data_IF_699701995068
#
_entry.id   IF_699701995068
#
_cell.length_a   1.000
_cell.length_b   1.000
_cell.length_c   1.000
_cell.angle_alpha   90.00
_cell.angle_beta   90.00
_cell.angle_gamma   90.00
#
_symmetry.space_group_name_H-M   'P 1'
#
loop_
_entity.id
_entity.type
_entity.pdbx_description
1 polymer ?
#
# COMPACT_ATOMS: atom_id res chain seq x y z
N UNK A 1 -60.29 24.46 39.61
CA UNK A 1 -59.47 24.37 40.26
C UNK A 1 -59.12 22.62 40.22
N UNK A 2 -58.09 22.50 39.31
CA UNK A 2 -57.14 22.11 39.06
C UNK A 2 -56.23 21.58 39.74
N UNK A 3 -55.22 20.88 39.32
CA UNK A 3 -54.63 20.56 38.37
C UNK A 3 -53.46 19.38 38.52
N UNK A 4 -53.47 18.80 37.36
CA UNK A 4 -52.44 17.25 37.94
C UNK A 4 -51.78 16.60 38.60
N UNK A 5 -51.31 15.41 38.46
CA UNK A 5 -50.73 14.81 37.23
C UNK A 5 -49.12 14.98 37.32
N UNK A 6 -49.00 13.56 38.36
CA UNK A 6 -47.30 13.47 38.32
C UNK A 6 -46.80 12.14 38.27
N UNK A 7 -47.32 11.28 36.89
CA UNK A 7 -47.36 10.12 36.67
C UNK A 7 -45.48 10.17 36.31
N UNK A 8 -44.47 10.48 37.51
CA UNK A 8 -43.27 10.34 37.11
C UNK A 8 -42.44 9.41 35.80
N UNK A 9 -42.33 9.62 34.80
CA UNK A 9 -41.69 8.67 33.89
C UNK A 9 -40.55 7.84 34.39
N UNK A 10 -40.85 6.77 35.27
CA UNK A 10 -40.02 5.93 35.41
C UNK A 10 -39.50 5.02 34.02
N UNK A 11 -37.73 6.15 33.05
CA UNK A 11 -37.60 5.71 32.40
C UNK A 11 -36.45 4.14 32.71
N UNK A 12 -36.98 3.15 32.31
CA UNK A 12 -37.13 1.51 32.19
C UNK A 12 -36.02 1.46 32.11
N UNK A 13 -35.15 0.73 33.37
CA UNK A 13 -33.82 0.74 33.60
C UNK A 13 -33.40 -0.13 32.68
N UNK A 14 -33.81 -1.00 31.62
CA UNK A 14 -33.68 -1.95 31.17
C UNK A 14 -33.27 -1.55 29.64
N UNK A 15 -33.95 0.22 29.12
CA UNK A 15 -33.91 0.90 28.10
C UNK A 15 -32.19 1.59 27.96
N UNK A 16 -32.03 2.19 29.47
CA UNK A 16 -30.79 3.20 29.62
C UNK A 16 -29.49 1.77 29.24
N UNK A 17 -30.07 0.69 30.09
CA UNK A 17 -29.14 -0.17 29.23
C UNK A 17 -28.69 -0.70 28.13
N UNK A 18 -29.43 -1.01 27.49
CA UNK A 18 -29.72 -1.38 25.86
C UNK A 18 -29.11 0.10 25.26
N UNK A 19 -29.66 1.33 25.46
CA UNK A 19 -29.17 2.21 25.08
C UNK A 19 -27.38 2.70 24.93
N UNK A 20 -27.72 2.34 26.57
CA UNK A 20 -25.80 2.59 27.09
C UNK A 20 -25.04 1.39 26.21
N UNK A 21 -25.58 -0.40 25.92
CA UNK A 21 -24.26 -1.14 25.17
C UNK A 21 -24.88 -0.77 23.55
N UNK A 22 -25.97 0.27 23.25
CA UNK A 22 -25.96 -0.11 21.55
C UNK A 22 -24.66 1.43 21.49
N UNK A 23 -24.78 2.74 22.08
CA UNK A 23 -23.56 3.66 22.07
C UNK A 23 -22.00 2.97 22.42
N UNK A 24 -22.36 2.13 23.30
CA UNK A 24 -20.76 1.20 23.28
C UNK A 24 -20.38 0.38 21.92
N UNK A 25 -21.47 -0.46 21.31
CA UNK A 25 -21.47 -0.71 20.29
C UNK A 25 -21.27 0.29 18.75
N UNK A 26 -21.88 1.04 18.91
CA UNK A 26 -21.54 2.26 18.18
C UNK A 26 -20.27 2.99 18.25
N UNK A 27 -19.46 2.70 19.62
CA UNK A 27 -18.25 3.58 19.55
C UNK A 27 -17.44 2.23 19.37
N UNK A 28 -17.27 2.49 17.90
CA UNK A 28 -16.11 1.99 17.06
C UNK A 28 -14.61 1.91 17.47
N UNK A 29 -14.14 1.26 18.59
CA UNK A 29 -12.84 1.65 19.08
C UNK A 29 -12.06 2.11 17.68
N UNK A 30 -10.85 2.99 17.77
CA UNK A 30 -9.89 2.94 17.30
C UNK A 30 -9.02 1.86 17.41
N UNK A 31 -9.22 1.00 16.33
CA UNK A 31 -8.15 -0.15 16.52
C UNK A 31 -7.53 -0.46 14.92
N UNK A 32 -6.30 -0.99 15.53
CA UNK A 32 -5.14 -1.21 14.16
C UNK A 32 -6.03 -2.18 13.13
N UNK A 33 -6.49 -2.33 11.86
CA UNK A 33 -7.03 -3.13 10.97
C UNK A 33 -6.45 -3.33 9.93
N UNK A 34 -5.73 -4.21 9.06
CA UNK A 34 -5.14 -4.32 8.28
C UNK A 34 -5.99 -4.81 6.81
N UNK A 35 -5.99 -3.54 5.81
CA UNK A 35 -6.31 -3.35 4.92
C UNK A 35 -6.08 -3.89 3.74
N UNK A 36 -6.23 -5.24 3.29
CA UNK A 36 -5.96 -5.60 2.34
C UNK A 36 -5.63 -4.37 0.78
N UNK A 37 -4.56 -4.82 0.11
CA UNK A 37 -4.51 -4.13 -0.99
C UNK A 37 -4.96 -4.41 -2.50
N UNK A 38 -6.00 -3.92 -3.06
CA UNK A 38 -6.72 -4.24 -4.22
C UNK A 38 -5.78 -4.58 -5.08
N UNK A 39 -6.13 -5.50 -5.50
CA UNK A 39 -5.96 -6.41 -6.77
C UNK A 39 -6.81 -5.80 -8.06
N UNK A 40 -6.52 -4.88 -9.37
CA UNK A 40 -6.71 -4.38 -10.12
C UNK A 40 -6.59 -5.62 -11.36
N UNK A 41 -7.13 -4.76 -12.31
CA UNK A 41 -6.91 -5.61 -13.70
C UNK A 41 -5.41 -5.49 -14.34
N UNK A 42 -5.04 -6.12 -15.11
CA UNK A 42 -3.14 -6.11 -14.86
C UNK A 42 -2.95 -5.48 -16.16
N UNK A 43 -1.47 -4.80 -15.81
CA UNK A 43 -1.02 -3.89 -16.94
C UNK A 43 -0.18 -4.38 -17.76
N UNK A 44 0.21 -5.28 -17.78
CA UNK A 44 1.01 -6.28 -19.05
C UNK A 44 -0.35 -6.42 -20.19
N UNK A 45 -1.58 -6.50 -19.85
CA UNK A 45 -2.54 -7.26 -20.24
C UNK A 45 -3.34 -6.08 -20.93
N UNK A 46 -3.22 -4.69 -20.28
CA UNK A 46 -3.29 -3.84 -21.22
C UNK A 46 -2.58 -2.48 -20.20
N UNK A 47 -1.25 -2.02 -21.57
CA UNK A 47 -0.03 -1.49 -21.45
C UNK A 47 -0.35 -0.04 -21.06
N UNK A 48 -1.45 0.24 -21.87
CA UNK A 48 -1.67 1.59 -21.82
C UNK A 48 -0.73 2.06 -23.40
N UNK A 49 -1.15 3.57 -23.10
CA UNK A 49 -0.02 4.00 -24.32
C UNK A 49 1.75 4.28 -24.17
N UNK A 50 2.77 3.76 -24.58
CA UNK A 50 3.87 3.94 -23.60
C UNK A 50 4.52 5.28 -23.56
N UNK A 51 4.55 5.38 -22.61
CA UNK A 51 4.81 6.72 -22.16
C UNK A 51 6.06 7.16 -22.47
N UNK A 52 6.10 8.91 -23.40
CA UNK A 52 7.70 9.46 -23.26
C UNK A 52 7.95 10.12 -22.26
N UNK A 53 9.51 10.09 -21.48
CA UNK A 53 9.73 10.57 -20.77
C UNK A 53 11.11 11.58 -20.81
N UNK A 54 10.94 13.11 -20.78
CA UNK A 54 12.11 13.48 -21.79
C UNK A 54 12.99 14.38 -20.47
N UNK A 55 14.09 13.78 -20.69
CA UNK A 55 15.41 14.48 -19.85
C UNK A 55 15.63 15.74 -20.12
N UNK A 56 16.29 17.10 -19.03
CA UNK A 56 16.15 18.35 -19.36
C UNK A 56 17.71 18.36 -19.70
N UNK A 57 17.92 18.59 -20.94
CA UNK A 57 19.60 18.59 -20.96
C UNK A 57 19.60 19.32 -22.32
N UNK A 58 20.65 19.42 -22.80
CA UNK A 58 21.53 19.63 -24.12
C UNK A 58 21.26 18.26 -24.87
N UNK A 59 21.16 18.38 -26.33
CA UNK A 59 20.65 17.87 -27.15
C UNK A 59 21.12 15.95 -27.47
N UNK A 60 22.07 15.07 -26.47
CA UNK A 60 22.50 14.49 -26.48
C UNK A 60 22.00 13.35 -25.32
N UNK A 61 20.55 13.00 -25.44
CA UNK A 61 20.35 12.48 -24.22
C UNK A 61 19.32 12.06 -24.89
N UNK A 62 18.54 10.71 -24.94
CA UNK A 62 17.61 9.64 -25.38
C UNK A 62 16.52 10.04 -24.57
N UNK A 63 15.34 10.11 -25.39
CA UNK A 63 13.54 9.75 -24.94
C UNK A 63 13.73 8.63 -23.67
N UNK A 64 13.52 8.34 -22.76
CA UNK A 64 12.74 7.25 -21.94
C UNK A 64 11.23 6.99 -22.38
N UNK A 65 11.52 5.51 -22.02
CA UNK A 65 9.45 5.20 -22.36
C UNK A 65 9.33 3.82 -21.52
N UNK A 66 8.14 4.09 -20.85
CA UNK A 66 7.77 3.33 -19.91
C UNK A 66 5.94 3.18 -20.15
N UNK A 67 5.83 1.56 -19.99
CA UNK A 67 4.75 1.41 -19.66
C UNK A 67 3.70 1.35 -18.32
N UNK A 68 2.67 2.32 -18.57
CA UNK A 68 2.11 2.06 -16.94
C UNK A 68 0.94 1.42 -16.73
N UNK A 69 0.31 1.33 -17.50
CA UNK A 69 -1.07 0.40 -17.85
C UNK A 69 -2.35 1.19 -18.33
N UNK A 70 -2.07 2.30 -18.25
CA UNK A 70 -3.47 3.42 -17.96
C UNK A 70 -4.16 3.20 -16.70
N UNK A 71 -3.54 2.52 -15.61
CA UNK A 71 -3.54 2.14 -14.07
C UNK A 71 -3.60 4.16 -13.75
N UNK A 72 -2.95 5.09 -14.26
CA UNK A 72 -2.66 6.28 -13.76
C UNK A 72 -3.69 7.12 -14.49
N UNK A 73 -4.45 6.84 -15.41
CA UNK A 73 -5.65 7.45 -16.21
C UNK A 73 -6.76 7.04 -15.82
N UNK A 74 -7.05 5.97 -15.22
CA UNK A 74 -7.95 5.15 -14.53
C UNK A 74 -9.43 3.92 -15.76
N UNK A 75 -8.52 3.70 -16.54
CA UNK A 75 -9.30 3.02 -17.15
C UNK A 75 -9.95 1.49 -16.79
N UNK A 76 -10.60 0.99 -17.41
CA UNK A 76 -11.36 -0.38 -16.92
C UNK A 76 -11.02 -1.43 -17.50
N UNK A 77 -9.86 -1.66 -18.25
CA UNK A 77 -9.66 -3.02 -19.39
C UNK A 77 -8.78 -3.51 -19.16
N UNK A 78 -8.95 -5.00 -19.82
CA UNK A 78 -8.02 -6.24 -19.47
C UNK A 78 -7.76 -6.67 -20.97
N UNK A 79 -6.54 -7.32 -20.98
CA UNK A 79 -6.39 -7.81 -22.31
C UNK A 79 -5.46 -9.29 -22.40
N UNK A 80 -4.05 -9.11 -23.05
CA UNK A 80 -3.30 -10.45 -22.39
C UNK A 80 -1.67 -9.63 -23.11
N UNK A 81 -0.87 -10.05 -22.21
CA UNK A 81 1.06 -9.80 -22.90
C UNK A 81 1.76 -10.67 -21.78
N UNK A 82 3.06 -11.15 -22.61
CA UNK A 82 3.69 -12.16 -21.62
C UNK A 82 5.36 -11.45 -21.05
N UNK A 83 5.33 -11.80 -20.24
CA UNK A 83 6.55 -11.39 -19.56
C UNK A 83 8.32 -11.77 -20.40
N UNK A 84 8.65 -10.38 -20.34
CA UNK A 84 9.83 -10.03 -21.64
C UNK A 84 11.26 -10.38 -20.74
N UNK A 85 11.36 -11.24 -19.17
CA UNK A 85 12.48 -11.55 -18.95
C UNK A 85 12.78 -12.94 -19.62
N UNK A 86 13.94 -13.46 -18.77
CA UNK A 86 14.39 -14.62 -19.06
C UNK A 86 13.97 -15.56 -18.08
N UNK A 87 13.46 -17.21 -18.97
CA UNK A 87 12.91 -18.01 -17.73
C UNK A 87 11.63 -17.26 -17.78
N UNK A 88 10.90 -18.60 -17.00
CA UNK A 88 9.06 -18.40 -16.28
C UNK A 88 9.37 -17.93 -15.10
N UNK A 89 8.59 -16.51 -14.66
CA UNK A 89 8.80 -16.24 -13.68
C UNK A 89 7.99 -16.98 -12.51
N UNK A 90 7.50 -16.61 -11.23
CA UNK A 90 6.98 -17.60 -10.30
C UNK A 90 5.69 -16.58 -10.23
N UNK A 91 5.18 -15.93 -10.30
CA UNK A 91 4.27 -14.72 -10.71
C UNK A 91 4.23 -13.87 -12.20
N UNK A 92 3.84 -14.06 -12.85
CA UNK A 92 4.08 -13.12 -14.24
C UNK A 92 3.80 -12.09 -13.71
N UNK A 93 4.49 -10.60 -14.30
CA UNK A 93 3.94 -9.08 -13.71
C UNK A 93 2.42 -9.04 -13.88
N UNK A 94 2.14 -8.48 -12.86
CA UNK A 94 0.41 -8.40 -12.79
C UNK A 94 -0.03 -9.68 -12.70
N UNK A 95 -0.19 -10.73 -12.71
CA UNK A 95 -0.57 -11.92 -12.13
C UNK A 95 -2.17 -11.73 -11.72
N UNK A 96 -1.95 -11.33 -10.61
CA UNK A 96 -2.87 -10.50 -10.14
C UNK A 96 -3.88 -9.55 -10.43
N UNK A 97 -3.26 -8.31 -11.14
CA UNK A 97 -3.07 -7.11 -11.23
C UNK A 97 -3.37 -6.21 -10.08
N UNK A 98 -2.74 -5.11 -10.01
CA UNK A 98 -3.10 -4.05 -8.50
C UNK A 98 -3.33 -2.44 -9.13
N UNK A 99 -4.43 -1.99 -7.95
CA UNK A 99 -4.22 -0.67 -8.02
C UNK A 99 -3.05 -0.27 -7.21
N UNK A 100 -2.70 -0.98 -6.21
CA UNK A 100 -1.57 -0.16 -5.74
C UNK A 100 -0.34 -0.54 -5.95
N UNK A 101 0.47 0.54 -5.74
CA UNK A 101 2.02 0.28 -6.71
C UNK A 101 3.13 1.46 -5.86
N UNK A 102 4.34 1.49 -6.37
CA UNK A 102 5.65 1.98 -6.15
C UNK A 102 5.71 2.44 -7.81
N UNK A 103 6.32 3.97 -7.51
CA UNK A 103 6.61 4.55 -8.79
C UNK A 103 7.80 5.16 -8.87
N UNK A 104 9.46 4.48 -9.36
CA UNK A 104 10.80 5.26 -9.34
C UNK A 104 11.32 5.40 -10.34
N UNK A 105 11.80 6.60 -10.41
CA UNK A 105 12.49 7.52 -11.32
C UNK A 105 14.01 7.31 -11.23
N UNK A 106 14.61 7.02 -12.30
CA UNK A 106 16.19 6.90 -12.23
C UNK A 106 16.93 6.92 -13.50
N UNK A 107 18.23 6.66 -14.09
CA UNK A 107 18.77 6.95 -15.22
C UNK A 107 20.55 6.22 -15.25
N UNK A 108 20.16 5.34 -16.45
CA UNK A 108 20.82 4.65 -17.32
C UNK A 108 21.87 4.94 -17.90
N UNK A 109 23.24 4.51 -17.67
CA UNK A 109 24.51 5.07 -19.21
C UNK A 109 23.87 4.25 -20.46
N UNK A 110 24.07 5.40 -21.43
CA UNK A 110 23.64 4.87 -22.72
C UNK A 110 24.51 5.09 -23.69
N UNK A 111 25.73 3.84 -22.79
CA UNK A 111 26.77 4.09 -23.70
C UNK A 111 27.75 5.87 -24.00
N UNK A 112 27.93 5.89 -25.19
CA UNK A 112 28.48 7.10 -25.89
C UNK A 112 27.19 7.82 -26.55
N UNK A 113 26.34 7.53 -26.28
CA UNK A 113 24.91 8.64 -25.92
C UNK A 113 24.36 9.30 -25.16
N UNK A 114 24.80 9.65 -24.03
CA UNK A 114 24.56 9.76 -22.71
C UNK A 114 24.13 9.46 -21.55
N UNK A 115 22.84 9.60 -20.82
CA UNK A 115 22.33 9.00 -19.72
C UNK A 115 20.76 8.59 -20.69
N UNK A 116 20.07 7.77 -20.43
CA UNK A 116 18.17 7.61 -20.71
C UNK A 116 17.90 7.89 -19.00
N UNK A 117 16.21 8.14 -18.96
CA UNK A 117 15.56 8.49 -18.20
C UNK A 117 15.46 6.76 -18.13
N UNK A 118 14.77 6.14 -17.02
CA UNK A 118 14.75 5.06 -16.51
C UNK A 118 13.02 4.95 -15.64
N UNK A 119 12.56 4.81 -16.03
CA UNK A 119 11.01 4.54 -15.04
C UNK A 119 10.69 3.18 -14.51
N UNK A 120 10.24 2.99 -13.34
CA UNK A 120 9.99 1.29 -12.66
C UNK A 120 8.94 1.63 -12.10
N UNK A 121 7.88 0.25 -12.13
CA UNK A 121 6.60 0.25 -11.06
C UNK A 121 6.70 -0.97 -10.95
N UNK A 122 6.95 -1.05 -8.90
CA UNK A 122 5.98 -2.35 -8.87
C UNK A 122 5.14 -2.82 -7.99
N UNK A 123 4.06 -3.79 -8.43
CA UNK A 123 2.80 -3.90 -7.81
C UNK A 123 2.84 -4.41 -6.50
N UNK A 124 2.08 -3.88 -5.88
CA UNK A 124 2.01 -4.01 -4.31
C UNK A 124 0.77 -4.99 -4.03
N UNK A 125 -0.14 -5.15 -4.81
CA UNK A 125 -1.40 -6.01 -3.86
C UNK A 125 -1.00 -7.41 -4.99
N UNK A 126 -1.83 -8.67 -4.33
CA UNK A 126 -1.26 -10.10 -4.34
C UNK A 126 -1.26 -10.91 -3.32
N UNK A 127 -1.36 -12.43 -3.24
CA UNK A 127 -0.74 -13.24 -1.94
C UNK A 127 0.57 -12.89 -1.69
N UNK A 128 0.60 -12.70 -0.48
CA UNK A 128 2.06 -12.69 0.26
C UNK A 128 3.03 -13.82 -0.09
N UNK A 129 4.21 -13.93 -0.53
CA UNK A 129 5.22 -15.04 -0.39
C UNK A 129 5.67 -15.54 0.42
N UNK A 130 6.12 -16.57 0.71
CA UNK A 130 7.50 -17.47 1.67
C UNK A 130 8.79 -17.37 0.90
N UNK A 131 9.40 -16.95 1.67
CA UNK A 131 10.56 -16.44 0.00
C UNK A 131 11.96 -18.27 0.97
N UNK A 132 11.36 -18.42 1.74
CA UNK A 132 12.43 -20.22 1.92
C UNK A 132 12.18 -21.01 1.17
N UNK A 133 10.69 -21.26 0.73
CA UNK A 133 10.18 -21.92 -0.12
C UNK A 133 9.64 -23.30 0.22
N UNK A 134 9.16 -23.32 1.46
CA UNK A 134 8.75 -24.05 2.34
C UNK A 134 6.98 -23.67 2.49
N UNK A 135 6.22 -24.51 1.93
CA UNK A 135 4.71 -24.48 1.47
C UNK A 135 3.92 -25.17 3.64
N UNK A 136 5.05 -25.83 3.71
CA UNK A 136 4.39 -26.52 5.27
C UNK A 136 4.61 -26.00 6.45
N UNK A 137 5.29 -25.34 6.53
CA UNK A 137 5.68 -24.45 7.64
C UNK A 137 4.69 -23.34 8.26
N UNK A 138 4.03 -22.96 8.02
CA UNK A 138 3.36 -21.97 8.08
C UNK A 138 3.70 -20.19 8.70
N UNK A 139 4.95 -20.16 8.58
CA UNK A 139 5.76 -19.32 9.04
C UNK A 139 6.69 -18.51 8.08
N UNK A 140 6.04 -17.82 7.21
CA UNK A 140 6.53 -16.78 6.62
C UNK A 140 7.76 -16.22 7.08
N UNK A 141 9.03 -16.20 5.71
CA UNK A 141 10.30 -15.64 5.80
C UNK A 141 10.41 -14.42 5.28
N UNK A 142 11.16 -13.61 5.18
CA UNK A 142 11.13 -12.49 4.42
C UNK A 142 12.65 -12.23 4.09
N UNK A 143 13.71 -13.09 4.39
CA UNK A 143 14.96 -13.30 3.27
C UNK A 143 14.85 -14.81 2.73
N UNK A 144 15.48 -14.96 1.71
CA UNK A 144 15.03 -16.19 0.52
C UNK A 144 16.84 -17.00 1.05
N UNK A 145 15.70 -18.18 0.76
CA UNK A 145 16.80 -19.31 1.28
C UNK A 145 17.21 -19.79 -0.18
N UNK A 146 18.66 -19.75 0.11
CA UNK A 146 19.48 -19.93 -1.17
C UNK A 146 19.50 -21.18 -2.26
N UNK A 147 19.06 -21.36 -3.46
CA UNK A 147 19.18 -22.57 -3.53
C UNK A 147 17.43 -23.01 -4.01
N UNK A 148 16.33 -22.51 -2.87
CA UNK A 148 14.91 -22.39 -3.15
C UNK A 148 14.31 -21.26 -3.90
N UNK A 149 13.28 -21.57 -4.12
CA UNK A 149 12.31 -20.79 -4.98
C UNK A 149 11.20 -20.12 -4.00
N UNK A 150 10.87 -19.17 -4.13
CA UNK A 150 10.06 -18.43 -3.07
C UNK A 150 8.56 -18.90 -3.42
N UNK A 151 7.31 -19.23 -2.58
CA UNK A 151 6.13 -20.20 -3.04
C UNK A 151 5.35 -18.69 -2.53
N UNK A 152 3.69 -18.96 -2.76
CA UNK A 152 2.78 -18.36 -2.58
C UNK A 152 2.22 -19.18 -0.76
N UNK A 153 1.58 -18.32 -0.26
CA UNK A 153 1.33 -18.57 0.85
C UNK A 153 -0.18 -18.26 0.88
N UNK A 154 -1.11 -19.67 1.04
CA UNK A 154 -2.56 -19.51 0.35
C UNK A 154 -3.35 -18.82 1.16
N UNK A 155 -3.99 -18.04 1.16
CA UNK A 155 -5.03 -17.55 1.90
C UNK A 155 -4.48 -16.22 2.35
N UNK A 156 -3.39 -15.45 1.70
CA UNK A 156 -2.21 -14.62 2.16
C UNK A 156 -2.85 -13.52 1.40
N UNK A 157 -2.93 -12.29 2.21
CA UNK A 157 -2.73 -10.48 0.66
C UNK A 157 -1.79 -9.83 1.66
N UNK A 158 -1.34 -8.93 0.39
CA UNK A 158 -0.61 -8.16 0.76
C UNK A 158 -1.86 -7.06 1.16
N UNK A 159 -1.19 -6.92 2.83
CA UNK A 159 -1.80 -4.95 3.55
C UNK A 159 -0.65 -4.00 3.69
N UNK A 160 -1.98 -3.16 4.58
CA UNK A 160 -1.75 -1.68 5.14
C UNK A 160 -2.40 -2.10 6.18
N UNK A 161 -1.78 -1.94 7.65
CA UNK A 161 -2.52 -1.90 8.58
C UNK A 161 -2.55 -0.31 9.14
N UNK A 162 -3.84 -0.07 9.38
CA UNK A 162 -4.50 1.14 9.64
C UNK A 162 -5.16 1.36 10.73
N UNK A 163 -4.72 2.22 11.47
CA UNK A 163 -5.55 2.84 12.93
C UNK A 163 -6.06 4.15 12.74
N UNK A 164 -7.60 4.02 12.49
CA UNK A 164 -8.19 4.86 12.07
C UNK A 164 -8.81 5.75 13.77
N UNK A 165 -9.01 6.90 13.87
CA UNK A 165 -9.33 7.52 14.70
C UNK A 165 -10.53 8.59 14.06
N UNK A 166 -11.80 8.63 13.75
CA UNK A 166 -12.38 9.46 13.04
C UNK A 166 -13.39 10.46 14.33
N UNK A 167 -12.99 10.01 15.26
CA UNK A 167 -13.48 10.87 16.60
C UNK A 167 -12.45 11.60 17.21
N UNK A 168 -11.17 11.12 17.29
CA UNK A 168 -10.00 12.27 17.58
C UNK A 168 -9.32 12.69 16.43
N UNK A 169 -9.91 12.49 15.54
CA UNK A 169 -9.24 13.00 13.93
C UNK A 169 -7.65 12.55 13.30
N UNK A 170 -7.70 11.27 14.30
CA UNK A 170 -5.92 10.67 13.77
C UNK A 170 -6.05 9.89 12.93
N UNK A 171 -4.89 9.14 12.12
CA UNK A 171 -4.84 7.92 11.48
C UNK A 171 -3.06 8.10 11.26
N UNK A 172 -3.26 6.11 11.94
CA UNK A 172 -1.81 5.80 12.22
C UNK A 172 -1.24 4.71 11.42
N UNK A 173 -0.01 4.81 10.85
CA UNK A 173 0.44 3.25 10.10
C UNK A 173 0.99 2.60 10.93
N UNK A 174 0.24 0.92 11.28
CA UNK A 174 0.40 0.01 12.12
C UNK A 174 1.81 -0.87 11.55
N UNK A 175 1.05 -1.29 9.79
CA UNK A 175 1.62 -2.43 9.73
C UNK A 175 2.28 -1.95 8.11
N UNK A 176 2.78 -2.39 7.28
CA UNK A 176 3.04 -2.19 5.84
C UNK A 176 3.64 -3.66 5.43
N UNK A 177 2.72 -4.29 4.69
CA UNK A 177 3.61 -5.77 3.91
C UNK A 177 2.57 -6.01 2.92
N UNK A 178 3.97 -5.90 1.76
CA UNK A 178 3.42 -5.94 0.28
C UNK A 178 4.92 -7.14 -0.41
N UNK A 179 4.20 -8.48 -0.74
CA UNK A 179 5.68 -8.72 -1.88
C UNK A 179 4.96 -8.63 -3.32
N UNK A 180 5.60 -7.92 -4.42
CA UNK A 180 5.58 -7.75 -5.40
C UNK A 180 6.22 -8.33 -6.45
N UNK A 181 6.35 -7.80 -7.75
CA UNK A 181 7.02 -8.05 -8.82
C UNK A 181 7.43 -6.88 -9.50
N UNK A 182 8.86 -6.86 -9.99
CA UNK A 182 9.54 -6.05 -10.74
C UNK A 182 8.87 -6.16 -12.21
N UNK A 183 8.20 -4.90 -12.72
CA UNK A 183 8.20 -4.85 -14.21
C UNK A 183 9.62 -5.26 -14.68
N UNK A 184 9.66 -6.19 -15.41
CA UNK A 184 10.02 -6.07 -17.18
C UNK A 184 11.09 -5.22 -17.62
N UNK A 185 12.63 -5.38 -17.28
CA UNK A 185 13.74 -5.67 -17.59
C UNK A 185 14.04 -6.97 -18.17
N UNK A 186 14.54 -7.21 -19.07
CA UNK A 186 14.69 -8.80 -20.05
C UNK A 186 16.06 -9.08 -19.50
N UNK A 187 16.02 -10.21 -19.41
CA UNK A 187 17.07 -10.94 -18.65
C UNK A 187 17.32 -11.51 -17.12
N UNK A 188 16.30 -10.84 -16.39
CA UNK A 188 16.63 -11.31 -14.98
C UNK A 188 15.29 -12.54 -15.00
N UNK A 189 15.46 -13.31 -14.00
CA UNK A 189 14.51 -14.62 -13.66
C UNK A 189 13.54 -14.21 -12.53
N UNK A 190 12.77 -15.34 -11.96
CA UNK A 190 12.13 -15.38 -10.84
C UNK A 190 12.97 -15.03 -9.40
N UNK A 191 13.84 -15.52 -9.40
CA UNK A 191 14.72 -15.29 -8.01
C UNK A 191 15.56 -14.04 -8.15
N UNK A 192 15.05 -13.01 -9.56
CA UNK A 192 16.02 -12.03 -9.12
C UNK A 192 14.76 -10.59 -9.26
N UNK A 193 13.51 -11.28 -9.73
CA UNK A 193 12.10 -10.14 -10.16
C UNK A 193 10.89 -9.86 -9.05
N UNK A 194 11.43 -10.39 -7.78
CA UNK A 194 10.49 -10.60 -6.74
C UNK A 194 10.97 -9.55 -5.60
N UNK A 195 10.24 -8.27 -5.09
CA UNK A 195 10.18 -7.34 -4.46
C UNK A 195 9.36 -7.81 -3.00
N UNK A 196 10.30 -7.35 -1.76
CA UNK A 196 9.79 -7.51 -0.70
C UNK A 196 9.08 -5.94 0.00
N UNK A 197 7.99 -5.41 0.13
CA UNK A 197 8.07 -3.82 0.65
C UNK A 197 7.24 -3.67 2.12
N UNK A 198 8.47 -3.74 2.93
CA UNK A 198 7.89 -3.87 4.59
C UNK A 198 7.99 -2.31 5.36
N UNK A 199 7.14 -1.48 7.01
CA UNK A 199 7.65 -0.33 7.80
C UNK A 199 9.07 -0.86 8.04
N UNK A 200 9.89 0.64 8.07
CA UNK A 200 11.37 0.96 8.64
C UNK A 200 11.52 0.14 9.99
N UNK A 201 12.61 -0.44 9.94
CA UNK A 201 13.03 -1.54 10.98
C UNK A 201 12.54 -2.90 11.34
N UNK A 202 11.29 -3.38 10.34
CA UNK A 202 10.48 -4.78 10.28
C UNK A 202 12.40 -5.69 10.67
N UNK A 203 12.07 -6.43 11.50
CA UNK A 203 12.75 -7.38 11.67
C UNK A 203 12.61 -8.90 10.39
N UNK A 204 13.96 -8.94 10.04
CA UNK A 204 13.69 -10.88 8.95
C UNK A 204 13.02 -11.22 9.01
N UNK A 205 12.24 -11.75 10.10
CA UNK A 205 10.92 -12.45 10.62
C UNK A 205 9.75 -11.82 10.60
N UNK A 206 9.45 -10.96 9.90
CA UNK A 206 8.07 -9.80 10.04
C UNK A 206 8.13 -8.98 10.84
N UNK A 207 8.77 -9.09 12.22
CA UNK A 207 8.63 -8.66 13.82
C UNK A 207 8.87 -6.77 13.12
N UNK A 208 7.88 -6.18 13.70
CA UNK A 208 8.06 -4.57 13.05
C UNK A 208 8.69 -3.75 14.11
N UNK A 209 9.62 -3.32 14.13
CA UNK A 209 10.58 -2.31 14.73
C UNK A 209 10.40 -1.02 14.77
N UNK A 210 11.46 -0.04 15.57
CA UNK A 210 11.11 1.57 15.14
C UNK A 210 11.77 2.15 14.14
N UNK A 211 11.28 3.20 13.39
CA UNK A 211 11.87 3.77 12.33
C UNK A 211 13.07 4.05 12.43
N UNK A 212 13.88 4.42 10.98
CA UNK A 212 15.89 4.82 11.12
C UNK A 212 15.36 6.06 11.02
N UNK A 213 14.57 6.69 10.21
CA UNK A 213 14.06 8.31 10.48
C UNK A 213 12.84 8.89 10.88
N UNK A 214 13.15 8.73 12.70
CA UNK A 214 11.47 9.37 13.37
C UNK A 214 10.90 10.39 12.90
N UNK A 215 11.63 11.21 11.99
CA UNK A 215 11.36 12.81 11.86
C UNK A 215 11.28 12.83 10.58
N UNK A 216 10.25 11.97 9.43
CA UNK A 216 9.80 11.53 8.32
C UNK A 216 8.81 10.30 8.84
N UNK A 217 9.45 9.34 9.46
CA UNK A 217 8.29 8.14 9.85
C UNK A 217 7.85 8.29 10.92
N UNK A 218 7.09 9.03 10.66
CA UNK A 218 5.97 9.63 11.81
C UNK A 218 5.40 8.35 12.46
N UNK A 219 4.39 7.51 11.04
CA UNK A 219 3.50 6.65 11.45
C UNK A 219 1.86 7.25 12.15
N UNK A 220 2.15 8.31 11.73
CA UNK A 220 1.06 9.41 12.26
C UNK A 220 0.59 10.07 11.43
N UNK A 221 -0.48 10.66 11.20
CA UNK A 221 -1.16 11.75 10.41
C UNK A 221 -2.34 12.14 10.91
N UNK A 222 -3.13 13.24 10.51
CA UNK A 222 -4.51 13.46 10.33
C UNK A 222 -5.43 13.33 9.95
N UNK A 223 -6.30 12.71 10.18
CA UNK A 223 -8.09 12.28 9.87
C UNK A 223 -9.38 12.92 9.84
N UNK A 224 -9.58 14.15 8.81
CA UNK A 224 -10.95 14.59 8.88
C UNK A 224 -11.88 14.86 8.28
N UNK A 225 -13.08 14.76 8.74
CA UNK A 225 -14.40 14.73 7.83
C UNK A 225 -14.43 15.97 6.60
N UNK A 226 -14.70 15.08 5.52
CA UNK A 226 -14.59 15.94 4.28
C UNK A 226 -15.83 16.12 3.68
N UNK A 227 -16.72 15.13 3.56
CA UNK A 227 -18.16 15.01 3.53
C UNK A 227 -18.57 13.75 4.39
N UNK A 228 -20.16 13.33 4.23
CA UNK A 228 -20.74 12.20 5.10
C UNK A 228 -19.82 10.36 4.38
N UNK A 229 -19.35 10.09 5.91
CA UNK A 229 -18.78 9.18 5.02
C UNK A 229 -17.01 9.11 4.35
N UNK A 230 -16.62 10.17 4.13
CA UNK A 230 -15.72 10.38 3.54
C UNK A 230 -14.93 11.39 4.72
N UNK A 231 -13.51 10.90 4.39
CA UNK A 231 -12.54 11.69 5.66
C UNK A 231 -11.30 12.18 4.48
N UNK A 232 -10.74 12.99 4.41
CA UNK A 232 -9.45 13.39 4.19
C UNK A 232 -8.37 13.06 5.51
N UNK A 233 -7.15 11.75 4.58
CA UNK A 233 -5.54 12.25 5.00
C UNK A 233 -5.01 13.21 5.00
N UNK A 234 -4.34 13.12 5.69
CA UNK A 234 -2.80 14.42 5.65
C UNK A 234 -1.76 13.94 6.51
N UNK A 235 -0.53 14.12 5.68
CA UNK A 235 0.53 14.24 6.69
C UNK A 235 0.91 12.78 7.73
N UNK A 236 0.57 12.09 7.02
CA UNK A 236 0.71 10.19 7.32
C UNK A 236 1.88 10.16 6.52
N UNK A 237 2.45 10.33 7.70
CA UNK A 237 4.52 10.10 7.66
C UNK A 237 4.80 8.49 7.25
N UNK A 238 5.90 7.95 6.69
CA UNK A 238 6.43 6.67 6.55
C UNK A 238 7.61 6.55 6.15
N UNK A 239 7.87 5.37 6.41
CA UNK A 239 9.30 4.77 5.65
C UNK A 239 9.48 3.25 5.63
N UNK A 240 9.10 3.12 4.48
CA UNK A 240 9.06 1.58 3.64
C UNK A 240 10.55 1.10 3.46
N UNK A 241 11.10 0.10 3.76
CA UNK A 241 11.90 -0.84 2.91
C UNK A 241 11.80 -1.59 1.81
N UNK A 242 12.22 -1.62 0.69
CA UNK A 242 12.24 -2.33 -0.19
C UNK A 242 13.62 -3.32 -0.31
N UNK A 243 13.64 -4.58 -0.56
CA UNK A 243 14.45 -5.47 -1.02
C UNK A 243 14.36 -6.19 -2.27
N UNK A 244 15.14 -6.39 -3.43
CA UNK A 244 15.02 -6.89 -4.49
C UNK A 244 16.19 -8.32 -3.95
N UNK A 245 15.30 -9.30 -4.51
CA UNK A 245 15.30 -10.51 -4.01
C UNK A 245 16.03 -11.88 -4.52
N UNK A 246 17.15 -11.23 -4.74
CA UNK A 246 18.62 -11.77 -5.03
C UNK A 246 18.75 -12.47 -4.39
N UNK A 247 19.14 -14.29 -4.33
CA UNK A 247 19.82 -14.92 -3.45
C UNK A 247 21.10 -14.65 -2.89
N UNK A 248 21.29 -13.86 -3.40
CA UNK A 248 23.26 -13.68 -3.32
C UNK A 248 22.90 -11.95 -2.77
N UNK A 249 21.61 -10.75 -3.47
CA UNK A 249 21.95 -9.58 -2.25
C UNK A 249 21.77 -9.58 -1.06
N UNK A 250 21.14 -10.40 -0.84
CA UNK A 250 20.28 -10.37 0.60
C UNK A 250 21.39 -11.35 1.81
N UNK A 251 22.25 -11.01 2.08
CA UNK A 251 22.74 -11.80 3.31
C UNK A 251 22.83 -10.74 3.94
N UNK A 252 21.77 -10.67 4.97
CA UNK A 252 20.94 -10.02 5.37
C UNK A 252 21.87 -9.28 6.66
N UNK A 253 21.35 -7.88 6.93
CA UNK A 253 21.94 -7.42 8.16
C UNK A 253 19.98 -6.48 8.55
N UNK A 254 19.37 -6.92 8.22
CA UNK A 254 18.10 -6.27 8.17
C UNK A 254 17.74 -5.84 6.91
N UNK A 255 16.54 -6.30 6.13
CA UNK A 255 16.30 -5.67 4.90
C UNK A 255 15.80 -4.56 4.21
N UNK A 256 16.63 -4.47 3.03
CA UNK A 256 16.46 -2.88 2.49
C UNK A 256 17.48 -2.40 1.59
N UNK A 257 17.29 -2.88 0.20
CA UNK A 257 18.62 -2.19 -0.83
C UNK A 257 18.08 -0.97 -1.31
N UNK A 258 16.78 -0.70 -0.81
CA UNK A 258 16.05 0.55 -0.87
C UNK A 258 15.11 1.08 0.47
N UNK A 259 15.12 2.63 0.42
CA UNK A 259 14.26 3.41 1.23
C UNK A 259 13.38 4.31 0.86
N UNK A 260 12.02 3.63 0.93
CA UNK A 260 11.17 5.36 0.34
C UNK A 260 10.26 6.04 1.70
N UNK A 261 10.25 6.78 1.66
CA UNK A 261 9.81 8.09 2.83
C UNK A 261 9.13 9.13 1.72
N UNK A 262 8.21 9.58 2.72
CA UNK A 262 7.33 11.03 2.52
C UNK A 262 6.25 10.59 3.68
N UNK A 263 5.05 11.60 3.03
CA UNK A 263 4.10 11.30 3.68
C UNK A 263 3.16 11.42 2.96
N UNK A 264 2.01 10.28 3.27
CA UNK A 264 0.84 9.62 2.12
C UNK A 264 0.21 10.83 3.11
N UNK A 265 -1.05 11.49 1.97
CA UNK A 265 -2.57 11.86 2.09
C UNK A 265 -3.17 11.20 1.29
N UNK A 266 -4.58 11.26 1.32
CA UNK A 266 -5.35 11.19 0.36
C UNK A 266 -7.28 10.68 0.97
N UNK A 267 -8.01 9.70 0.77
CA UNK A 267 -9.18 9.53 1.23
C UNK A 267 -9.52 8.33 1.83
N UNK A 268 -10.12 8.32 3.06
CA UNK A 268 -11.25 6.93 3.28
C UNK A 268 -12.38 7.21 3.13
N UNK A 269 -13.13 6.43 2.97
CA UNK A 269 -14.50 6.75 2.01
C UNK A 269 -15.32 4.92 3.05
N UNK A 270 -15.63 5.46 3.98
CA UNK A 270 -16.83 4.37 4.57
C UNK A 270 -18.60 4.20 4.17
N UNK A 271 -19.03 3.34 4.33
CA UNK A 271 -20.64 2.88 3.83
C UNK A 271 -21.39 3.45 4.53
N UNK A 272 -23.04 4.05 4.08
CA UNK A 272 -23.48 5.19 5.16
C UNK A 272 -24.54 4.06 5.44
N UNK A 273 -25.40 4.15 6.67
CA UNK A 273 -26.47 3.21 7.00
C UNK A 273 -27.46 2.23 6.44
N UNK A 274 -27.15 2.34 4.79
CA UNK A 274 -27.83 1.82 4.26
C UNK A 274 -27.04 0.13 3.61
N UNK A 275 -25.68 0.95 3.79
CA UNK A 275 -24.44 -0.46 2.98
C UNK A 275 -23.98 0.30 1.97
N UNK A 276 -23.89 1.54 1.35
CA UNK A 276 -23.90 1.77 0.09
C UNK A 276 -22.72 2.81 0.50
N UNK A 277 -21.94 2.91 -0.42
CA UNK A 277 -20.40 4.08 -0.59
C UNK A 277 -21.09 5.11 -1.27
N UNK A 278 -21.07 6.64 -0.70
CA UNK A 278 -21.32 7.83 -0.92
C UNK A 278 -20.50 7.62 -2.84
N UNK A 279 -21.68 8.37 -3.48
CA UNK A 279 -21.06 8.84 -4.42
C UNK A 279 -19.87 9.88 -4.63
N UNK A 280 -18.69 9.97 -5.07
CA UNK A 280 -17.72 10.28 -4.94
C UNK A 280 -17.38 11.75 -6.23
N UNK A 281 -18.20 10.70 -7.14
CA UNK A 281 -18.05 12.06 -8.09
C UNK A 281 -18.57 13.38 -7.85
N UNK A 282 -18.15 14.94 -8.30
CA UNK A 282 -18.10 15.90 -8.23
C UNK A 282 -18.00 16.37 -6.89
N UNK A 283 -17.73 15.65 -5.91
CA UNK A 283 -17.40 15.98 -4.53
C UNK A 283 -15.98 16.76 -4.12
N UNK A 284 -14.95 16.86 -5.39
CA UNK A 284 -13.97 17.96 -5.31
C UNK A 284 -12.79 17.38 -4.44
N UNK A 285 -13.34 15.69 -4.63
CA UNK A 285 -11.63 15.29 -4.01
C UNK A 285 -10.29 16.08 -4.58
N UNK A 286 -10.00 16.97 -5.29
CA UNK A 286 -9.08 17.47 -6.08
C UNK A 286 -8.11 16.08 -7.10
N UNK A 287 -7.34 16.42 -7.40
CA UNK A 287 -6.32 15.88 -8.11
C UNK A 287 -5.50 15.05 -7.69
N UNK A 288 -5.15 13.89 -8.41
CA UNK A 288 -3.48 13.44 -7.72
C UNK A 288 -2.17 13.82 -7.15
N UNK A 289 -1.55 13.07 -6.60
CA UNK A 289 0.08 14.00 -6.42
C UNK A 289 1.44 14.13 -7.15
N UNK A 290 1.53 12.52 -7.92
CA UNK A 290 1.77 11.83 -9.10
C UNK A 290 0.94 12.49 -10.01
N UNK A 291 1.49 13.63 -10.87
CA UNK A 291 3.12 13.38 -10.91
C UNK A 291 4.72 14.61 -10.46
N UNK A 292 3.97 15.23 -9.22
CA UNK A 292 4.32 16.14 -8.46
C UNK A 292 5.60 15.47 -7.96
N UNK A 293 6.80 15.86 -8.36
CA UNK A 293 8.14 15.68 -7.82
C UNK A 293 8.23 16.34 -6.75
N UNK A 294 8.48 15.92 -5.47
CA UNK A 294 8.64 16.57 -4.22
C UNK A 294 10.24 16.97 -3.75
N UNK A 295 10.61 18.09 -4.51
CA UNK A 295 12.26 18.91 -4.12
C UNK A 295 11.91 19.04 -3.02
N UNK A 296 11.21 19.00 -1.83
CA UNK A 296 11.72 20.08 -0.58
C UNK A 296 12.98 19.24 0.40
N UNK A 297 13.08 18.18 0.06
CA UNK A 297 13.75 17.09 0.66
C UNK A 297 15.51 17.22 0.00
N UNK A 298 15.22 17.68 -1.05
CA UNK A 298 17.20 17.80 -1.92
C UNK A 298 18.38 18.72 -1.12
N UNK A 299 19.04 18.05 -0.83
CA UNK A 299 20.73 18.21 -0.25
C UNK A 299 20.48 17.93 1.33
N UNK A 300 19.12 17.77 2.06
CA UNK A 300 18.77 17.39 2.99
C UNK A 300 19.07 16.11 3.48
N UNK A 301 20.13 15.28 4.21
CA UNK A 301 20.54 14.14 4.78
C UNK A 301 19.66 13.21 5.63
N UNK A 302 19.46 11.93 5.44
CA UNK A 302 18.76 11.03 6.10
C UNK A 302 19.80 9.73 6.32
N UNK A 303 19.36 9.12 7.14
CA UNK A 303 20.15 8.00 8.09
C UNK A 303 19.68 6.77 6.96
N UNK A 304 20.57 5.99 6.51
CA UNK A 304 20.56 4.58 5.99
C UNK A 304 20.42 3.38 6.72
N UNK A 305 20.25 2.39 6.78
CA UNK A 305 20.10 0.75 6.99
C UNK A 305 21.52 0.33 6.61
N UNK A 306 22.47 0.53 5.63
CA UNK A 306 23.54 -0.38 5.24
C UNK A 306 24.53 0.32 5.58
N UNK A 307 24.71 0.62 7.52
CA UNK A 307 26.14 1.41 6.99
C UNK A 307 26.62 2.31 6.90
N UNK A 308 27.71 2.06 6.63
CA UNK A 308 28.69 3.89 6.28
C UNK A 308 28.49 3.89 4.72
N UNK A 309 28.41 5.23 4.53
CA UNK A 309 28.33 6.38 5.03
C UNK A 309 27.05 6.55 6.21
N UNK A 310 26.90 6.65 7.61
CA UNK A 310 25.46 6.20 7.82
C UNK A 310 24.57 7.05 7.92
N UNK A 311 24.27 8.34 7.10
CA UNK A 311 23.60 9.29 6.43
C UNK A 311 24.30 9.35 4.70
N UNK A 312 22.96 10.14 3.84
CA UNK A 312 23.19 9.93 2.57
C UNK A 312 22.26 11.58 2.38
N UNK A 313 22.68 12.22 1.12
CA UNK A 313 21.84 13.10 0.70
C UNK A 313 21.03 13.21 -0.19
N UNK A 314 19.98 13.19 -0.45
CA UNK A 314 18.87 13.50 -1.52
C UNK A 314 18.99 14.13 -2.46
N UNK A 315 19.14 14.08 -3.94
CA UNK A 315 19.58 14.33 -5.12
C UNK A 315 18.31 14.77 -5.55
N UNK A 316 18.54 15.78 -6.98
CA UNK A 316 17.60 15.87 -7.76
C UNK A 316 17.89 15.23 -8.75
N UNK A 317 18.31 13.88 -8.89
CA UNK A 317 18.95 13.18 -10.58
C UNK A 317 20.27 13.91 -10.80
N UNK A 318 20.92 13.42 -11.71
CA UNK A 318 21.92 13.95 -12.47
C UNK A 318 21.51 15.64 -12.87
N UNK A 319 22.92 15.89 -13.25
CA UNK A 319 22.29 17.64 -14.25
C UNK A 319 22.27 17.15 -14.98
N UNK A 320 22.42 15.77 -15.86
CA UNK A 320 21.27 16.15 -17.21
C UNK A 320 20.13 15.80 -17.39
N UNK A 321 19.05 14.94 -16.10
CA UNK A 321 18.01 14.22 -16.05
C UNK A 321 17.45 14.42 -14.57
N UNK A 322 17.58 15.65 -14.49
CA UNK A 322 16.72 16.52 -13.36
C UNK A 322 14.97 15.67 -13.56
N UNK A 323 14.49 15.23 -11.92
CA UNK A 323 13.33 14.64 -11.81
C UNK A 323 12.41 15.36 -11.55
N UNK A 324 12.90 16.89 -11.12
CA UNK A 324 11.60 17.85 -11.04
C UNK A 324 11.88 18.46 -12.23
N UNK A 325 12.21 18.54 -13.20
CA UNK A 325 11.77 19.34 -15.00
C UNK A 325 10.58 18.49 -15.31
N UNK A 326 10.43 19.80 -16.00
CA UNK A 326 9.27 19.99 -16.70
C UNK A 326 8.71 18.58 -17.63
N UNK A 327 8.12 17.63 -17.42
CA UNK A 327 7.82 16.84 -18.46
C UNK A 327 8.63 15.07 -17.41
N UNK A 328 9.07 15.24 -16.34
CA UNK A 328 9.61 14.11 -15.46
C UNK A 328 8.54 13.73 -14.20
N UNK A 329 7.64 14.76 -14.53
CA UNK A 329 6.50 13.70 -13.45
C UNK A 329 5.46 12.91 -14.53
N UNK A 330 4.84 11.82 -13.64
CA UNK A 330 3.64 11.05 -14.34
C UNK A 330 2.68 12.24 -15.28
N UNK A 331 1.33 11.67 -15.44
CA UNK A 331 0.09 12.15 -15.79
C UNK A 331 -1.02 12.12 -15.20
N UNK A 332 -2.34 13.88 -15.11
CA UNK A 332 -3.20 13.52 -14.49
C UNK A 332 -4.38 12.74 -14.64
N UNK A 333 -5.17 12.49 -13.97
CA UNK A 333 -6.55 11.79 -14.40
C UNK A 333 -6.73 12.10 -15.28
N UNK A 334 -6.57 11.53 -16.79
CA UNK A 334 -7.54 12.43 -18.00
C UNK A 334 -9.01 11.51 -18.25
N UNK A 335 -8.98 10.77 -17.86
CA UNK A 335 -10.39 9.88 -18.30
C UNK A 335 -11.47 10.21 -17.69
N UNK A 336 -11.54 10.64 -16.38
CA UNK A 336 -12.63 11.03 -15.64
C UNK A 336 -12.45 12.76 -15.91
N UNK A 337 -11.84 13.46 -16.55
CA UNK A 337 -11.95 14.65 -16.63
C UNK A 337 -11.02 15.39 -15.01
N UNK A 338 -10.36 14.88 -14.76
CA UNK A 338 -9.42 14.92 -13.45
C UNK A 338 -9.79 14.87 -12.29
N UNK A 339 -11.28 13.94 -12.58
CA UNK A 339 -12.30 14.18 -11.13
C UNK A 339 -11.70 12.74 -10.17
N UNK A 340 -11.07 12.65 -9.33
CA UNK A 340 -10.59 11.61 -8.44
C UNK A 340 -11.84 10.52 -7.89
N UNK A 341 -12.83 11.44 -7.45
CA UNK A 341 -13.64 10.80 -7.14
C UNK A 341 -14.58 10.13 -8.26
N UNK A 342 -14.56 10.41 -9.37
CA UNK A 342 -15.30 9.73 -10.48
C UNK A 342 -14.51 8.42 -10.93
N UNK A 343 -13.09 8.97 -10.45
CA UNK A 343 -12.38 6.95 -10.63
C UNK A 343 -12.49 6.19 -9.66
N UNK A 344 -12.68 6.79 -8.57
CA UNK A 344 -12.90 6.17 -7.46
C UNK A 344 -14.24 5.58 -7.66
N UNK A 345 -15.20 6.06 -8.09
CA UNK A 345 -16.90 5.63 -8.15
C UNK A 345 -16.52 4.25 -9.47
N UNK A 346 -15.98 4.75 -10.37
CA UNK A 346 -16.13 4.11 -11.85
C UNK A 346 -15.57 2.74 -11.74
N UNK A 347 -13.54 2.80 -10.78
CA UNK A 347 -12.97 1.79 -10.73
C UNK A 347 -12.60 1.19 -9.69
N UNK A 348 -13.06 1.75 -8.55
CA UNK A 348 -12.29 1.37 -7.33
C UNK A 348 -13.11 0.83 -6.60
N UNK A 349 -14.74 1.19 -6.25
CA UNK A 349 -15.19 0.88 -5.59
C UNK A 349 -16.18 -0.63 -6.59
N UNK A 350 -16.30 -0.88 -7.60
CA UNK A 350 -16.66 -1.77 -8.28
C UNK A 350 -15.68 -2.89 -7.91
N UNK A 351 -14.27 -2.94 -7.56
CA UNK A 351 -13.95 -3.92 -7.36
C UNK A 351 -13.72 -4.19 -5.37
N UNK A 352 -14.25 -3.97 -4.57
CA UNK A 352 -14.32 -3.67 -3.59
C UNK A 352 -15.69 -4.79 -3.00
N UNK A 353 -15.21 -5.87 -2.41
CA UNK A 353 -15.69 -6.58 -1.44
C UNK A 353 -16.87 -6.25 -0.81
N UNK A 354 -18.06 -6.40 -1.12
CA UNK A 354 -19.94 -6.33 -0.79
C UNK A 354 -20.31 -6.07 1.25
N UNK A 355 -19.18 -6.94 1.48
CA UNK A 355 -19.16 -7.03 3.18
C UNK A 355 -18.15 -6.32 3.61
N UNK A 356 -17.16 -5.45 2.60
CA UNK A 356 -15.89 -4.44 3.07
C UNK A 356 -17.09 -3.41 3.71
N UNK A 357 -16.43 -2.86 4.39
CA UNK A 357 -17.10 -1.21 5.18
C UNK A 357 -16.75 -0.57 4.99
N UNK A 358 -14.69 0.05 4.32
CA UNK A 358 -14.33 0.78 3.83
C UNK A 358 -13.23 0.50 2.92
N UNK A 359 -12.67 1.55 2.04
CA UNK A 359 -11.97 1.73 0.78
C UNK A 359 -10.83 3.18 1.63
N UNK A 360 -9.61 3.03 1.61
CA UNK A 360 -8.82 3.99 1.15
C UNK A 360 -7.89 4.10 0.49
N UNK A 361 -7.96 5.35 0.02
CA UNK A 361 -7.05 5.76 -1.02
C UNK A 361 -5.88 6.81 -0.62
N UNK A 362 -4.87 6.32 -0.67
CA UNK A 362 -3.47 7.03 -0.02
C UNK A 362 -2.47 7.34 -1.61
N UNK A 363 -1.64 8.59 -1.16
CA UNK A 363 -0.76 8.71 -2.50
C UNK A 363 0.13 9.14 -1.55
N UNK A 364 1.90 9.69 -2.18
CA UNK A 364 2.85 10.45 -1.85
C UNK A 364 3.54 10.81 -2.96
N UNK A 365 3.93 11.99 -2.51
CA UNK A 365 5.35 12.35 -3.70
C UNK A 365 6.52 12.71 -2.92
N UNK A 366 6.96 11.17 -2.93
CA UNK A 366 8.11 11.12 -1.67
C UNK A 366 9.28 10.97 -2.12
N UNK A 367 10.54 10.47 -2.07
CA UNK A 367 11.37 10.35 -2.08
C UNK A 367 12.17 8.63 -1.68
N UNK A 368 13.43 8.58 -1.88
CA UNK A 368 13.77 7.54 -1.60
C UNK A 368 15.76 7.03 -1.43
N UNK A 369 16.21 6.54 -0.63
CA UNK A 369 17.88 6.44 -0.42
C UNK A 369 17.98 4.78 -1.32
N UNK A 370 19.17 4.44 -1.88
CA UNK A 370 19.75 3.00 -2.20
C UNK A 370 20.63 3.01 -1.27
N UNK A 371 20.18 1.92 -0.95
CA UNK A 371 21.28 1.21 0.33
C UNK A 371 22.21 0.07 -0.43
N UNK A 372 22.60 -0.05 -1.62
CA UNK A 372 23.07 -0.94 -2.55
C UNK A 372 23.38 -0.31 -3.08
N UNK A 373 24.64 -1.05 -3.79
CA UNK A 373 25.55 -0.42 -5.09
C UNK A 373 25.02 -0.24 -6.35
N UNK A 374 23.20 -0.61 -6.67
CA UNK A 374 22.84 -0.55 -7.60
C UNK A 374 22.96 1.04 -8.16
N UNK A 375 23.38 1.18 -9.31
CA UNK A 375 23.86 2.35 -9.62
C UNK A 375 22.54 3.47 -10.84
N UNK A 376 21.36 2.36 -10.70
CA UNK A 376 20.29 3.12 -11.70
C UNK A 376 19.29 3.71 -10.73
N UNK A 377 19.36 3.94 -9.83
CA UNK A 377 18.32 4.56 -8.77
C UNK A 377 19.00 5.17 -7.51
N UNK A 378 19.72 5.71 -7.70
CA UNK A 378 20.24 6.32 -6.71
C UNK A 378 19.76 6.94 -5.73
N UNK A 379 19.94 7.97 -4.49
CA UNK A 379 19.62 8.52 -3.87
C UNK A 379 19.02 10.07 -4.19
N UNK A 380 17.24 10.05 -4.17
CA UNK A 380 16.73 10.80 -5.03
C UNK A 380 15.28 11.21 -4.52
N UNK A 381 14.56 12.31 -5.17
CA UNK A 381 13.80 12.79 -5.41
C UNK A 381 12.95 12.05 -6.39
N UNK A 382 11.38 11.78 -6.62
CA UNK A 382 10.73 11.26 -7.50
C UNK A 382 10.70 9.40 -7.09
N UNK A 383 9.97 9.39 -6.23
CA UNK A 383 9.78 8.00 -5.58
C UNK A 383 8.44 8.39 -5.05
N UNK A 384 7.23 7.87 -6.00
CA UNK A 384 6.16 8.15 -5.83
C UNK A 384 5.34 7.08 -5.16
N UNK A 385 4.40 6.44 -3.96
CA UNK A 385 3.50 5.81 -3.97
C UNK A 385 1.76 5.66 -3.92
N UNK A 386 1.06 4.91 -4.43
CA UNK A 386 -0.52 4.76 -4.31
C UNK A 386 -0.70 4.00 -3.50
N UNK A 387 -1.49 3.38 -2.85
CA UNK A 387 -2.09 2.46 -1.82
C UNK A 387 -3.43 2.79 -1.84
N UNK A 388 -4.30 1.67 -2.76
CA UNK A 388 -5.98 1.66 -2.89
C UNK A 388 -6.40 0.11 -2.01
N UNK A 389 -7.22 -0.03 -0.75
CA UNK A 389 -6.96 -0.78 -0.15
C UNK A 389 -8.40 -0.71 0.55
N UNK A 390 -8.66 -2.28 1.00
CA UNK A 390 -10.08 -1.79 1.49
C UNK A 390 -9.94 -3.03 3.28
N UNK A 391 -10.61 -2.57 3.94
CA UNK A 391 -11.15 -2.96 5.13
C UNK A 391 -11.70 -4.79 4.80
N UNK A 392 -11.36 -5.26 5.49
CA UNK A 392 -11.05 -7.11 5.68
C UNK A 392 -12.77 -7.00 5.81
N UNK A 393 -13.63 -8.17 4.65
CA UNK A 393 -14.82 -8.78 4.45
C UNK A 393 -15.36 -8.73 6.23
N UNK A 394 -16.12 -8.33 6.08
CA UNK A 394 -17.46 -8.82 7.76
C UNK A 394 -17.55 -10.77 7.26
N UNK A 395 -17.09 -11.40 7.86
CA UNK A 395 -17.60 -12.88 8.27
C UNK A 395 -19.49 -12.85 8.21
N UNK A 396 -19.66 -13.67 7.35
CA UNK A 396 -20.81 -14.12 6.58
C UNK A 396 -21.65 -14.52 8.29
N UNK A 397 -23.02 -14.24 8.61
CA UNK A 397 -23.77 -14.33 10.09
C UNK A 397 -23.60 -16.22 9.88
N UNK A 398 -23.77 -16.69 9.28
CA UNK A 398 -23.42 -18.31 9.16
C UNK A 398 -22.10 -18.35 9.80
N UNK A 399 -20.86 -18.23 9.88
CA UNK A 399 -19.56 -18.09 10.38
C UNK A 399 -19.39 -17.60 12.21
N UNK A 400 -20.25 -15.99 12.01
CA UNK A 400 -20.57 -16.17 13.22
C UNK A 400 -21.41 -16.75 14.23
N UNK A 401 -22.18 -17.53 13.88
CA UNK A 401 -23.35 -18.72 14.15
C UNK A 401 -22.21 -20.06 14.48
N UNK A 402 -21.89 -20.61 13.49
CA UNK A 402 -20.40 -21.56 14.12
C UNK A 402 -19.47 -21.09 14.99
N UNK A 403 -18.91 -20.13 14.96
CA UNK A 403 -17.65 -19.51 15.94
C UNK A 403 -18.62 -20.12 17.60
N UNK A 404 -19.78 -18.98 17.85
CA UNK A 404 -20.77 -18.92 19.01
C UNK A 404 -21.05 -20.42 19.62
N UNK A 405 -21.79 -21.18 18.50
CA UNK A 405 -21.80 -22.88 18.39
C UNK A 405 -20.97 -23.46 18.75
N UNK A 406 -19.57 -23.16 18.22
CA UNK A 406 -18.24 -24.38 18.99
C UNK A 406 -17.80 -23.46 20.18
N UNK A 407 -18.29 -22.21 20.34
CA UNK A 407 -17.65 -21.44 22.14
C UNK A 407 -18.18 -22.41 23.01
N UNK A 408 -20.08 -22.50 22.71
CA UNK A 408 -21.22 -23.88 23.53
C UNK A 408 -20.32 -24.63 24.10
N UNK A 409 -20.24 -25.94 23.03
CA UNK A 409 -19.47 -27.35 22.57
C UNK A 409 -18.75 -27.00 23.98
N UNK A 410 -17.38 -26.42 24.07
CA UNK A 410 -16.05 -26.40 24.50
C UNK A 410 -16.58 -26.10 26.09
N UNK A 411 -17.61 -25.49 26.10
CA UNK A 411 -18.07 -24.94 27.81
C UNK A 411 -18.40 -26.28 28.37
N UNK A 412 -19.44 -27.46 27.37
CA UNK A 412 -19.85 -28.60 28.08
C UNK A 412 -19.13 -29.45 28.22
N UNK A 413 -18.40 -29.27 27.21
CA UNK A 413 -16.89 -30.81 27.96
C UNK A 413 -16.23 -30.41 29.34
N UNK A 414 -16.57 -29.35 30.30
CA UNK A 414 -15.72 -29.99 31.18
C UNK A 414 -17.16 -30.51 32.54
N UNK A 415 -17.61 -31.15 33.05
CA UNK A 415 -18.48 -31.89 33.64
C UNK A 415 -18.41 -33.48 33.96
N UNK A 416 -18.03 -33.82 34.77
CA UNK A 416 -17.78 -34.83 35.00
C UNK A 416 -17.06 -36.32 34.59
N UNK A 417 -16.13 -36.06 35.76
CA UNK A 417 -15.79 -37.88 35.79
C UNK A 417 -15.13 -37.63 36.94
N UNK A 418 -15.61 -38.52 37.93
CA UNK A 418 -15.48 -38.47 39.50
C UNK A 418 -15.10 -39.98 39.52
N UNK A 419 -13.61 -40.45 40.05
CA UNK A 419 -13.27 -41.54 39.94
C UNK A 419 -13.73 -42.13 41.79
N UNK A 420 -14.39 -43.11 41.73
CA UNK A 420 -14.33 -43.78 42.33
C UNK A 420 -13.67 -45.70 42.61
N UNK A 421 -13.14 -44.98 43.24
CA UNK A 421 -11.75 -46.03 43.97
C UNK A 421 -10.60 -45.75 44.88
#
# INVERSE_FOLDING_TARGET
MEWEGNEGMRMNRYASIVLALFVASLASKAGAEDYQLLTGLNAGMAPGAARQVFPSGPPSIIPGSFNDGDRLAGTSDASAAPYLGTGTPLLSPNQYGSLSFLFRRGSIPAGSAGQQPVLNVDYLGGPLLDLDGDMGNGSRRLTPLAGQTPVEIPGTFSTVGLNLDTAGGSIGLTNFDATATNQGFPGFGPNIAVTVNTLAGTQPNGTLGSAINPGIDTRQGALSLFAPGVYQVSNLGYEIWHDSIDPTSSTAATLGTFQYLGSLRGWVIERDGNGDFPTLAGLGLGTTLWPLVNTANVGQMYAQSSGMPPFVSITNGPTADQFSAPGNGGLPLSDFGGDLGAYLDNVVLPLVDPLSQRVVYLESAGFGMNNSFDPVFGDTTGYDMVLVAQSPPIPEPATLGMILLSAVFVRRGRRCAVPRG
#
